data_IF_084544073245
#
_entry.id   IF_084544073245
#
_cell.length_a   1.000
_cell.length_b   1.000
_cell.length_c   1.000
_cell.angle_alpha   90.00
_cell.angle_beta   90.00
_cell.angle_gamma   90.00
#
_symmetry.space_group_name_H-M   'P 1'
#
loop_
_entity.id
_entity.type
_entity.pdbx_description
1 polymer ?
#
# COMPACT_ATOMS: atom_id res chain seq x y z
N UNK A 1 -6.23 -11.20 3.40
CA UNK A 1 -5.82 -10.69 2.47
C UNK A 1 -4.34 -11.04 1.91
N UNK A 2 -4.83 -11.11 0.24
CA UNK A 2 -3.09 -11.69 -0.47
C UNK A 2 -2.83 -10.52 -0.91
N UNK A 3 -1.45 -10.15 -1.01
CA UNK A 3 -0.82 -9.02 -1.11
C UNK A 3 0.07 -9.61 -2.49
N UNK A 4 -0.37 -8.88 -3.92
CA UNK A 4 0.27 -9.21 -5.31
C UNK A 4 1.02 -7.62 -5.36
N UNK A 5 2.45 -7.95 -5.41
CA UNK A 5 3.17 -6.73 -6.17
C UNK A 5 3.46 -6.58 -7.40
N UNK A 6 2.94 -5.40 -7.93
CA UNK A 6 2.92 -5.18 -9.37
C UNK A 6 4.61 -5.43 -9.92
N UNK A 7 5.58 -6.27 -11.15
CA UNK A 7 6.77 -5.46 -11.15
C UNK A 7 7.55 -3.80 -10.86
N UNK A 8 6.80 -3.12 -10.91
CA UNK A 8 7.32 -2.02 -10.64
C UNK A 8 7.24 -1.59 -8.92
N UNK A 9 6.17 -1.76 -8.43
CA UNK A 9 6.11 -2.04 -7.09
C UNK A 9 7.04 -2.82 -6.43
N UNK A 10 7.25 -3.83 -6.84
CA UNK A 10 8.26 -5.04 -6.19
C UNK A 10 9.93 -4.06 -6.49
N UNK A 11 10.36 -3.73 -8.08
CA UNK A 11 11.58 -3.34 -7.69
C UNK A 11 11.66 -1.75 -6.66
N UNK A 12 10.76 -1.02 -6.17
CA UNK A 12 10.70 0.24 -5.93
C UNK A 12 10.90 0.00 -4.45
N UNK A 13 9.78 -1.34 -4.03
CA UNK A 13 10.34 -1.33 -2.43
C UNK A 13 11.53 -2.13 -2.25
N UNK A 14 12.09 -2.81 -3.30
CA UNK A 14 13.49 -3.14 -2.63
C UNK A 14 14.40 -2.36 -3.25
N UNK A 15 14.57 -0.97 -3.81
CA UNK A 15 15.50 0.28 -3.92
C UNK A 15 15.31 0.63 -2.66
N UNK A 16 14.69 0.84 -1.78
CA UNK A 16 13.75 1.63 -0.46
C UNK A 16 14.06 0.82 0.51
N UNK A 17 13.68 -0.41 0.83
CA UNK A 17 14.18 -1.15 1.92
C UNK A 17 12.98 -1.11 2.44
N UNK A 18 11.27 -1.31 1.55
CA UNK A 18 10.24 -1.47 2.02
C UNK A 18 9.99 -3.23 2.44
N UNK A 19 9.54 -3.71 3.70
CA UNK A 19 9.62 -4.60 3.39
C UNK A 19 8.03 -5.04 3.68
N UNK A 20 7.33 -6.20 3.07
CA UNK A 20 5.94 -6.76 3.77
C UNK A 20 5.53 -6.23 4.12
N UNK A 21 6.29 -6.31 5.53
CA UNK A 21 5.70 -6.46 6.54
C UNK A 21 4.88 -4.41 7.07
N UNK A 22 5.93 -3.68 6.63
CA UNK A 22 5.47 -2.01 6.69
C UNK A 22 4.60 -2.28 6.10
N UNK A 23 3.99 -3.12 4.44
CA UNK A 23 2.71 -2.42 3.50
C UNK A 23 1.88 -3.05 4.70
N UNK A 24 1.69 -4.19 5.18
CA UNK A 24 0.66 -4.61 6.01
C UNK A 24 0.16 -4.20 7.01
N UNK A 25 1.66 -3.88 7.80
CA UNK A 25 1.30 -3.09 8.84
C UNK A 25 0.40 -1.11 8.84
N UNK A 26 0.90 -0.53 7.80
CA UNK A 26 0.61 0.38 7.12
C UNK A 26 -1.18 0.46 6.99
N UNK A 27 -1.39 -0.64 6.48
CA UNK A 27 -2.70 -1.29 5.71
C UNK A 27 -3.15 -1.46 6.98
N UNK A 28 -3.56 -1.66 8.16
CA UNK A 28 -4.30 -1.95 8.84
C UNK A 28 -5.17 -0.36 9.31
N UNK A 29 -6.46 -1.01 9.62
CA UNK A 29 -7.47 0.56 9.54
C UNK A 29 -7.09 1.42 10.45
N UNK A 30 -6.65 1.29 11.87
CA UNK A 30 -5.94 2.68 12.23
C UNK A 30 -5.31 2.81 12.07
N UNK A 31 -4.29 2.60 11.34
CA UNK A 31 -3.21 3.26 10.90
C UNK A 31 -2.88 3.91 9.56
N UNK A 32 -3.81 4.24 8.97
CA UNK A 32 -4.18 4.62 7.46
C UNK A 32 -5.47 5.67 7.13
N UNK A 33 -5.04 6.87 6.62
CA UNK A 33 -5.60 7.34 6.08
C UNK A 33 -5.65 6.98 4.46
N UNK A 34 -6.67 7.04 3.55
CA UNK A 34 -7.13 7.12 2.80
C UNK A 34 -8.00 7.63 1.35
N UNK A 35 -7.35 8.21 0.72
CA UNK A 35 -7.95 9.04 -0.66
C UNK A 35 -7.81 8.61 -1.94
N UNK A 36 -8.45 8.59 -2.60
CA UNK A 36 -8.22 8.40 -4.53
C UNK A 36 -6.81 9.36 -5.52
N UNK A 37 -6.54 7.93 -5.94
CA UNK A 37 -5.04 8.48 -6.49
C UNK A 37 -5.36 9.61 -7.36
N UNK A 38 -4.61 10.80 -7.77
CA UNK A 38 -4.38 11.81 -8.42
C UNK A 38 -4.79 11.19 -10.32
N UNK A 39 -3.78 10.24 -10.29
CA UNK A 39 -4.21 9.37 -11.85
C UNK A 39 -5.20 8.56 -12.31
N UNK A 40 -6.24 8.43 -11.04
CA UNK A 40 -7.66 8.17 -11.82
C UNK A 40 -7.59 6.81 -11.66
N UNK A 41 -8.51 5.83 -12.61
CA UNK A 41 -8.39 4.46 -12.80
C UNK A 41 -8.86 3.37 -11.66
N UNK A 42 -9.70 3.96 -10.60
CA UNK A 42 -9.57 2.72 -9.51
C UNK A 42 -8.69 2.72 -8.37
N UNK A 43 -7.30 3.94 -8.80
CA UNK A 43 -6.57 3.76 -7.88
C UNK A 43 -6.87 4.35 -6.57
N UNK A 44 -6.37 3.54 -5.51
CA UNK A 44 -6.24 4.24 -3.91
C UNK A 44 -4.94 4.73 -3.80
N UNK A 45 -4.90 5.81 -3.02
CA UNK A 45 -3.64 5.94 -1.86
C UNK A 45 -3.90 6.12 -0.29
N UNK A 46 -3.42 4.83 0.30
CA UNK A 46 -3.26 4.42 1.90
C UNK A 46 -2.02 5.30 2.36
N UNK A 47 -2.05 6.31 2.54
CA UNK A 47 -0.57 7.02 3.96
C UNK A 47 -0.67 6.12 5.64
N UNK A 48 0.02 5.89 6.04
CA UNK A 48 0.10 5.39 7.24
C UNK A 48 1.90 5.48 8.03
N UNK A 49 1.87 5.10 8.98
CA UNK A 49 2.85 4.70 9.69
C UNK A 49 3.22 3.35 9.53
N UNK A 50 4.57 2.57 9.59
CA UNK A 50 4.49 1.60 9.51
C UNK A 50 5.14 1.14 11.03
N UNK A 51 5.61 -0.11 11.65
CA UNK A 51 5.52 -0.42 12.63
C UNK A 51 7.02 0.04 13.43
N UNK A 52 7.64 0.76 12.84
CA UNK A 52 8.84 1.68 13.31
C UNK A 52 8.41 3.19 13.50
N UNK A 53 7.03 3.34 12.49
CA UNK A 53 6.77 5.00 13.14
C UNK A 53 6.96 5.60 11.74
N UNK A 54 7.36 5.76 11.49
CA UNK A 54 7.84 6.05 9.18
C UNK A 54 6.69 6.19 9.20
N UNK A 55 6.72 7.09 7.79
CA UNK A 55 5.51 7.53 7.51
C UNK A 55 5.52 6.84 5.69
N UNK A 56 4.72 5.78 5.18
CA UNK A 56 4.38 5.30 4.24
C UNK A 56 3.21 5.50 3.06
N UNK A 57 3.61 5.64 2.05
CA UNK A 57 2.26 6.26 0.95
C UNK A 57 2.40 4.31 0.05
N UNK A 58 1.33 3.80 0.06
CA UNK A 58 1.05 2.93 -0.67
C UNK A 58 0.01 3.36 -1.43
N UNK A 59 0.06 2.95 -3.28
CA UNK A 59 -0.56 2.88 -3.83
C UNK A 59 -1.45 1.45 -4.85
N UNK A 60 -2.39 1.19 -4.27
CA UNK A 60 -3.28 -0.27 -4.53
C UNK A 60 -4.34 0.16 -5.70
N UNK A 61 -4.66 -0.97 -5.80
CA UNK A 61 -5.68 -1.08 -6.72
C UNK A 61 -6.34 -2.96 -6.94
N UNK A 62 -7.37 -3.15 -6.25
CA UNK A 62 -8.74 -2.08 -5.47
C UNK A 62 -8.45 -1.51 -4.91
N UNK A 63 -9.28 -0.51 -3.83
CA UNK A 63 -9.21 -0.28 -2.76
C UNK A 63 -9.18 -1.62 -2.00
N UNK A 64 -8.64 -1.37 -0.34
CA UNK A 64 -8.64 -2.56 0.58
C UNK A 64 -10.12 -2.70 0.81
N UNK A 65 -10.78 -1.83 1.23
CA UNK A 65 -12.33 -1.85 1.45
C UNK A 65 -13.21 -2.94 0.65
N UNK A 66 -12.45 -2.50 -0.73
CA UNK A 66 -13.78 -3.27 -1.67
C UNK A 66 -12.99 -4.91 -1.99
N UNK A 67 -11.76 -5.44 -0.83
CA UNK A 67 -11.66 -6.86 -1.59
C UNK A 67 -12.85 -7.98 -0.30
N UNK A 68 -13.02 -8.54 -0.98
CA UNK A 68 -13.29 -9.78 -0.41
C UNK A 68 -12.50 -10.49 0.74
N UNK A 69 -13.49 -10.85 1.55
CA UNK A 69 -12.60 -11.95 2.67
C UNK A 69 -11.85 -12.64 1.71
N UNK A 70 -10.17 -12.86 2.20
CA UNK A 70 -9.04 -13.48 1.12
C UNK A 70 -8.79 -13.27 -0.36
N UNK A 71 -9.19 -11.64 -0.49
CA UNK A 71 -9.53 -10.67 -1.49
C UNK A 71 -8.03 -10.57 -1.73
N UNK A 72 -7.34 -10.83 -3.54
CA UNK A 72 -6.13 -10.19 -3.33
C UNK A 72 -5.87 -8.58 -3.87
N UNK A 73 -5.13 -7.98 -3.26
CA UNK A 73 -4.95 -6.81 -3.39
C UNK A 73 -3.80 -6.12 -4.12
N UNK A 74 -3.66 -5.53 -5.57
CA UNK A 74 -2.49 -5.69 -6.24
C UNK A 74 -1.79 -3.98 -5.60
N UNK A 75 -0.55 -3.75 -5.25
CA UNK A 75 0.25 -2.84 -4.88
C UNK A 75 1.12 -2.50 -5.91
N UNK A 76 0.36 -1.27 -5.97
CA UNK A 76 0.97 -0.91 -7.33
C UNK A 76 2.54 -0.48 -7.26
N UNK A 77 2.76 0.44 -5.98
CA UNK A 77 3.56 0.83 -5.47
C UNK A 77 3.46 1.60 -4.29
N UNK A 78 4.95 1.69 -3.50
CA UNK A 78 5.14 2.23 -2.23
C UNK A 78 6.26 2.97 -2.11
N UNK A 79 6.15 3.90 -1.25
CA UNK A 79 7.13 4.69 -0.93
C UNK A 79 6.84 5.52 0.73
N UNK A 80 8.28 6.09 1.13
CA UNK A 80 8.39 6.78 2.36
C UNK A 80 8.18 8.24 2.27
N UNK A 81 7.56 8.58 2.87
CA UNK A 81 7.04 9.91 3.16
C UNK A 81 7.49 10.80 3.89
N UNK A 82 8.24 11.61 3.79
CA UNK A 82 8.84 12.87 4.70
C UNK A 82 7.86 13.68 5.37
#
# INVERSE_FOLDING_TARGET
MLLKFSPHGRRRMQERAIAESDILFTLREHNRVRYPSREGGGKWVYEGRNASGRRLAIITRPAVEDLPPGGRLTIITAYWRD
#
